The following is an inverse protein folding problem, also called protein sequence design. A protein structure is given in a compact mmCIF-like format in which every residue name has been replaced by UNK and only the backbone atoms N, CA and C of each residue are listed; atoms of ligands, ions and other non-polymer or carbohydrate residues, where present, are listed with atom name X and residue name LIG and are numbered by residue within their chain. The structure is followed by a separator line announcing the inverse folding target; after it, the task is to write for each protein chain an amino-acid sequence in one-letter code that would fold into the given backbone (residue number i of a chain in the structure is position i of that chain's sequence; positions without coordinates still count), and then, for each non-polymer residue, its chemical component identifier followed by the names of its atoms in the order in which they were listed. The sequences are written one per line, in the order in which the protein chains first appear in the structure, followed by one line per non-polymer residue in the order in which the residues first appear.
data_IF_745315491577
#
_entry.id   IF_745315491577
#
_cell.length_a   1.000
_cell.length_b   1.000
_cell.length_c   1.000
_cell.angle_alpha   90.00
_cell.angle_beta   90.00
_cell.angle_gamma   90.00
#
_symmetry.space_group_name_H-M   'P 1'
#
loop_
_entity.id
_entity.type
_entity.pdbx_description
1 polymer ?
#
# COMPACT_ATOMS: atom_id res chain seq x y z
N UNK A 1 21.19 1.38 7.14
CA UNK A 1 20.33 2.20 6.98
C UNK A 1 18.51 1.59 7.32
N UNK A 2 17.79 3.13 7.50
CA UNK A 2 16.60 2.97 7.87
C UNK A 2 15.66 3.37 6.63
N UNK A 3 14.35 2.66 6.55
CA UNK A 3 13.66 2.31 5.49
C UNK A 3 12.15 2.95 6.54
N UNK A 4 11.45 3.89 6.13
CA UNK A 4 9.95 4.48 6.58
C UNK A 4 8.73 4.21 5.05
N UNK A 5 8.85 2.97 5.16
CA UNK A 5 7.34 2.63 4.25
C UNK A 5 5.99 3.58 4.41
N UNK A 6 5.14 4.43 3.57
CA UNK A 6 4.18 5.13 3.58
C UNK A 6 2.95 4.64 3.26
N UNK A 7 2.07 4.12 3.38
CA UNK A 7 0.68 3.62 2.83
C UNK A 7 0.01 5.18 2.36
N UNK A 8 -0.05 5.29 0.87
CA UNK A 8 -0.93 6.82 0.57
C UNK A 8 -1.82 7.14 1.73
N UNK A 9 -2.20 8.51 2.13
CA UNK A 9 -3.56 8.72 2.19
C UNK A 9 -5.28 8.35 1.78
N UNK A 10 -6.27 8.17 1.93
CA UNK A 10 -7.65 8.25 1.87
C UNK A 10 -7.66 9.10 0.47
N UNK A 11 -8.07 7.64 -0.99
CA UNK A 11 -8.07 8.12 -2.14
C UNK A 11 -9.50 8.57 -2.67
N UNK A 12 -10.01 9.91 -3.58
CA UNK A 12 -10.64 9.39 -4.09
C UNK A 12 -11.56 8.02 -5.11
N UNK A 13 -12.43 7.67 -5.49
CA UNK A 13 -13.04 6.77 -5.98
C UNK A 13 -13.17 7.21 -7.36
N UNK A 14 -12.39 6.59 -8.57
CA UNK A 14 -12.80 7.23 -9.67
C UNK A 14 -12.88 5.96 -10.33
N UNK A 15 -14.05 5.93 -11.79
CA UNK A 15 -13.79 5.34 -13.01
C UNK A 15 -13.47 6.01 -14.16
N UNK A 16 -12.74 5.19 -14.79
CA UNK A 16 -12.24 6.34 -16.07
C UNK A 16 -13.00 5.52 -17.54
N UNK A 17 -13.19 6.48 -18.58
CA UNK A 17 -13.62 5.92 -19.76
C UNK A 17 -12.46 5.32 -20.53
N UNK A 18 -11.44 4.25 -20.40
CA UNK A 18 -10.28 3.89 -20.81
C UNK A 18 -8.89 4.04 -20.48
N UNK A 19 -8.33 5.07 -19.71
CA UNK A 19 -6.90 5.69 -19.21
C UNK A 19 -7.49 5.08 -18.14
N UNK A 20 -6.09 4.54 -17.28
CA UNK A 20 -5.56 4.17 -16.40
C UNK A 20 -6.47 4.86 -14.50
N UNK A 21 -7.11 4.85 -13.79
CA UNK A 21 -7.52 5.37 -12.64
C UNK A 21 -6.70 6.05 -11.87
N UNK A 22 -6.39 7.09 -11.95
CA UNK A 22 -5.14 7.50 -11.00
C UNK A 22 -5.56 8.71 -9.71
N UNK A 23 -6.34 8.53 -9.03
CA UNK A 23 -6.94 9.33 -8.22
C UNK A 23 -6.18 10.17 -7.28
N UNK A 24 -6.65 11.24 -7.17
CA UNK A 24 -5.36 11.77 -6.13
C UNK A 24 -6.46 11.53 -4.81
N UNK A 25 -5.90 12.12 -3.52
CA UNK A 25 -6.65 12.14 -1.76
C UNK A 25 -7.85 12.75 -1.88
N UNK A 26 -9.15 12.44 -1.16
CA UNK A 26 -9.98 12.99 -0.57
C UNK A 26 -9.60 13.97 0.50
N UNK A 27 -10.13 15.08 0.50
CA UNK A 27 -9.63 15.90 2.17
C UNK A 27 -9.05 15.42 3.28
N UNK A 28 -10.45 13.90 3.85
CA UNK A 28 -9.07 13.20 4.59
C UNK A 28 -8.11 12.65 4.30
N UNK A 29 -7.65 12.41 3.04
CA UNK A 29 -6.42 11.86 2.68
C UNK A 29 -5.69 13.09 2.73
N UNK A 30 -5.84 14.21 2.24
CA UNK A 30 -4.76 15.15 2.56
C UNK A 30 -4.51 15.62 4.56
N UNK A 31 -5.24 15.43 4.89
CA UNK A 31 -5.01 15.83 6.28
C UNK A 31 -4.61 14.53 6.98
N UNK A 32 -4.57 13.46 6.66
CA UNK A 32 -3.74 12.47 6.68
C UNK A 32 -2.40 12.32 6.42
N UNK A 33 -2.15 12.90 5.40
CA UNK A 33 -0.92 13.03 4.87
C UNK A 33 -0.07 14.19 5.36
N UNK A 34 -0.62 15.44 6.23
CA UNK A 34 -0.30 16.51 6.45
C UNK A 34 0.30 15.96 8.09
N UNK A 35 -0.56 14.84 8.58
CA UNK A 35 -0.38 14.22 10.07
C UNK A 35 1.14 13.55 10.15
N UNK A 36 0.64 12.30 8.99
CA UNK A 36 2.19 11.93 9.00
C UNK A 36 3.27 12.21 8.76
N UNK A 37 3.01 13.50 7.98
CA UNK A 37 4.38 14.79 7.93
C UNK A 37 5.19 15.30 9.20
N UNK A 38 4.23 15.51 9.91
CA UNK A 38 4.60 16.01 11.39
C UNK A 38 4.85 15.11 12.05
N UNK A 39 4.47 14.10 12.05
CA UNK A 39 4.89 12.84 12.85
C UNK A 39 6.31 12.95 12.33
N UNK A 40 6.72 12.49 11.20
CA UNK A 40 8.03 12.41 10.70
C UNK A 40 8.67 13.85 10.82
N UNK A 41 8.09 15.15 11.31
CA UNK A 41 9.36 15.86 11.15
C UNK A 41 10.33 15.84 11.87
N UNK A 42 10.86 14.89 12.82
CA UNK A 42 11.77 14.91 13.63
C UNK A 42 12.85 13.63 13.33
N UNK A 43 12.43 13.08 12.18
CA UNK A 43 13.04 11.87 11.77
C UNK A 43 14.33 12.16 10.69
N UNK A 44 15.25 11.55 10.61
CA UNK A 44 16.81 11.94 10.46
C UNK A 44 16.45 11.54 8.70
N UNK A 45 15.06 12.10 7.50
CA UNK A 45 14.82 11.99 6.58
C UNK A 45 16.09 12.17 5.38
N UNK A 46 16.86 11.63 4.53
CA UNK A 46 17.61 11.93 4.12
C UNK A 46 17.42 11.78 2.35
N UNK A 47 16.74 10.96 1.98
CA UNK A 47 15.55 10.79 0.68
C UNK A 47 14.23 10.98 0.65
N UNK A 48 13.97 11.20 0.24
CA UNK A 48 11.88 10.98 -0.33
C UNK A 48 12.15 9.88 -1.67
N UNK A 49 10.92 8.49 -1.74
CA UNK A 49 10.91 8.06 -2.79
C UNK A 49 9.09 8.08 -2.79
N UNK A 50 9.13 7.68 -3.96
CA UNK A 50 7.32 7.70 -3.92
C UNK A 50 7.57 7.23 -5.65
N UNK A 51 5.98 6.81 -5.47
CA UNK A 51 5.69 5.47 -6.54
C UNK A 51 5.14 6.68 -7.44
N UNK A 52 4.47 6.43 -8.46
CA UNK A 52 4.07 7.24 -9.79
C UNK A 52 2.53 7.32 -9.24
N UNK A 53 1.87 7.15 -8.87
CA UNK A 53 0.64 7.47 -8.56
C UNK A 53 0.18 8.49 -7.70
N UNK A 54 -0.59 9.59 -8.18
CA UNK A 54 -1.24 10.70 -7.51
C UNK A 54 -1.03 10.72 -6.34
N UNK A 55 -2.15 9.67 -5.35
CA UNK A 55 -2.51 9.69 -4.29
C UNK A 55 -1.30 9.82 -3.39
N UNK A 56 -0.21 8.46 -3.92
CA UNK A 56 1.42 8.62 -3.04
C UNK A 56 2.26 9.89 -3.35
N UNK A 57 1.75 10.30 -4.37
CA UNK A 57 2.66 12.05 -4.31
C UNK A 57 1.93 12.47 -3.68
N UNK A 58 0.90 13.09 -3.61
CA UNK A 58 0.34 13.71 -2.93
C UNK A 58 -0.02 13.63 -1.21
N UNK A 59 0.66 12.17 -0.84
CA UNK A 59 0.57 12.02 0.95
C UNK A 59 1.83 12.74 1.04
N UNK A 60 3.25 12.27 0.21
CA UNK A 60 4.35 12.77 0.49
C UNK A 60 4.62 14.13 -0.06
N UNK A 61 3.82 15.19 -0.05
CA UNK A 61 3.83 16.20 -0.54
C UNK A 61 4.41 17.19 0.32
N UNK A 62 3.79 17.26 1.97
CA UNK A 62 3.94 17.70 3.06
C UNK A 62 5.33 18.10 3.19
N UNK A 63 5.86 16.11 3.64
CA UNK A 63 7.10 15.82 4.19
C UNK A 63 8.05 16.93 2.86
N UNK A 64 7.60 16.26 1.47
CA UNK A 64 8.62 17.38 0.69
C UNK A 64 8.80 18.49 0.99
N UNK A 65 7.85 19.04 0.84
CA UNK A 65 8.13 20.60 1.46
C UNK A 65 8.69 21.03 3.14
N UNK A 66 8.36 20.35 3.93
CA UNK A 66 8.90 20.38 4.98
C UNK A 66 10.61 20.23 4.82
N UNK A 67 10.96 19.43 4.44
CA UNK A 67 12.38 19.05 4.34
C UNK A 67 13.48 19.43 2.88
N UNK A 68 12.01 19.97 1.93
CA UNK A 68 13.09 20.22 0.91
C UNK A 68 13.69 19.22 -0.20
N UNK A 69 13.61 18.34 -0.35
CA UNK A 69 14.08 17.10 -0.60
C UNK A 69 13.17 16.64 -1.71
N UNK A 70 13.99 16.55 -3.19
CA UNK A 70 13.51 16.56 -4.51
C UNK A 70 12.53 15.07 -4.09
N UNK A 71 11.89 14.50 -4.59
CA UNK A 71 11.12 12.84 -4.40
C UNK A 71 11.76 12.37 -5.69
N UNK A 72 12.52 11.15 -5.48
CA UNK A 72 12.35 10.07 -6.39
C UNK A 72 11.23 9.23 -7.03
N UNK A 73 10.66 9.58 -8.12
CA UNK A 73 9.97 8.56 -8.61
C UNK A 73 10.20 7.51 -9.25
N UNK A 74 9.23 6.30 -8.68
CA UNK A 74 9.70 5.06 -8.60
C UNK A 74 7.81 4.08 -8.53
N UNK A 75 8.28 3.90 -10.68
CA UNK A 75 6.92 3.62 -11.20
C UNK A 75 6.77 1.64 -10.69
N UNK A 76 7.95 1.03 -10.55
CA UNK A 76 8.24 0.07 -9.91
C UNK A 76 7.30 -0.06 -8.44
N UNK A 77 7.25 0.78 -7.61
CA UNK A 77 6.48 0.67 -6.53
C UNK A 77 5.10 1.26 -6.60
N UNK A 78 4.45 1.09 -7.50
CA UNK A 78 2.68 1.60 -7.85
C UNK A 78 1.98 0.19 -7.97
N UNK A 79 0.45 0.69 -7.02
CA UNK A 79 0.14 -0.71 -6.65
C UNK A 79 -0.28 -1.89 -7.85
N UNK A 80 -1.09 -2.71 -7.34
CA UNK A 80 -1.45 -3.99 -8.62
C UNK A 80 -2.14 -3.66 -9.71
N UNK A 81 -3.06 -2.73 -9.36
CA UNK A 81 -4.51 -1.76 -9.77
C UNK A 81 -3.53 -0.78 -11.21
N UNK A 82 -2.19 -1.18 -11.42
CA UNK A 82 -1.44 0.19 -12.02
C UNK A 82 -1.98 0.66 -13.52
N UNK A 83 -3.16 -0.28 -13.78
CA UNK A 83 -3.63 -0.44 -14.99
C UNK A 83 -5.15 -0.29 -15.34
N UNK A 84 -6.07 -0.08 -13.89
CA UNK A 84 -7.48 -0.67 -14.05
C UNK A 84 -8.09 1.12 -13.83
N UNK A 85 -9.15 0.60 -14.85
CA UNK A 85 -9.88 1.79 -15.11
C UNK A 85 -10.76 2.43 -13.87
N UNK A 86 -10.75 1.76 -13.03
CA UNK A 86 -11.62 1.50 -11.72
C UNK A 86 -10.38 1.81 -10.61
N UNK A 87 -11.13 2.97 -9.74
CA UNK A 87 -9.78 2.97 -8.25
C UNK A 87 -11.17 2.80 -7.15
N UNK A 88 -11.33 2.05 -6.37
CA UNK A 88 -12.37 2.14 -5.19
C UNK A 88 -11.61 1.09 -3.84
N UNK A 89 -12.07 0.97 -2.89
CA UNK A 89 -11.90 0.83 -1.31
C UNK A 89 -12.65 -0.69 -1.99
N UNK A 90 -12.10 -1.48 -1.23
CA UNK A 90 -12.90 -3.34 -1.54
C UNK A 90 -14.60 -2.74 -1.09
N UNK A 91 -14.77 -2.33 0.33
CA UNK A 91 -16.16 -2.44 0.11
C UNK A 91 -16.82 -1.61 -0.78
N UNK A 92 -16.45 -0.48 -1.15
CA UNK A 92 -17.05 -0.10 -2.42
C UNK A 92 -17.04 -0.57 -3.61
N UNK A 93 -16.33 -1.35 -4.04
CA UNK A 93 -15.61 -2.10 -5.03
C UNK A 93 -16.94 -3.16 -5.15
N UNK A 94 -17.00 -4.00 -3.92
CA UNK A 94 -17.58 -5.21 -3.97
C UNK A 94 -19.44 -4.64 -4.02
N UNK A 95 -20.08 -3.45 -4.35
CA UNK A 95 -21.04 -2.92 -4.25
C UNK A 95 -21.46 -2.04 -5.21
N UNK A 96 -20.49 -1.32 -6.02
CA UNK A 96 -20.73 -0.70 -7.32
C UNK A 96 -20.09 -0.97 -8.31
N UNK A 97 -18.72 -2.29 -8.51
CA UNK A 97 -18.93 -2.38 -9.07
C UNK A 97 -18.42 -4.19 -8.88
N UNK A 98 -19.75 -4.78 -9.37
CA UNK A 98 -19.86 -6.37 -9.17
C UNK A 98 -18.58 -6.99 -10.09
N UNK A 99 -18.69 -6.64 -10.83
CA UNK A 99 -17.91 -7.48 -11.83
C UNK A 99 -16.36 -7.12 -11.86
N UNK A 100 -16.16 -6.13 -11.54
CA UNK A 100 -14.63 -6.16 -11.07
C UNK A 100 -14.32 -6.93 -9.76
N UNK A 101 -15.46 -6.52 -8.64
CA UNK A 101 -14.80 -7.58 -7.50
C UNK A 101 -15.06 -9.33 -7.94
N UNK A 102 -15.72 -9.86 -9.17
CA UNK A 102 -16.07 -11.13 -9.44
C UNK A 102 -15.08 -11.21 -9.59
N UNK A 103 -14.20 -10.59 -10.29
CA UNK A 103 -12.97 -10.77 -11.17
C UNK A 103 -11.75 -10.95 -10.27
N UNK A 104 -11.85 -9.92 -8.87
CA UNK A 104 -10.93 -10.04 -8.07
C UNK A 104 -10.57 -11.51 -7.44
N UNK A 105 -12.01 -11.96 -6.84
CA UNK A 105 -12.42 -13.10 -6.42
C UNK A 105 -12.03 -14.67 -7.55
N UNK A 106 -12.09 -14.04 -8.43
CA UNK A 106 -11.51 -15.06 -9.41
C UNK A 106 -9.97 -15.27 -9.96
N UNK A 107 -9.55 -14.27 -9.73
CA UNK A 107 -8.23 -13.82 -9.60
C UNK A 107 -7.96 -13.39 -11.23
N UNK A 108 -9.10 -13.06 -12.64
CA UNK A 108 -8.92 -12.78 -13.54
C UNK A 108 -8.70 -11.55 -13.64
N UNK A 109 -6.67 -10.99 -13.66
CA UNK A 109 -6.36 -9.88 -13.14
C UNK A 109 -6.23 -9.37 -14.63
N UNK A 110 -6.34 -9.76 -15.29
CA UNK A 110 -5.79 -8.80 -16.29
C UNK A 110 -7.11 -8.45 -17.41
N UNK A 111 -8.45 -9.25 -17.22
CA UNK A 111 -9.91 -8.07 -17.18
C UNK A 111 -10.10 -7.07 -16.67
N UNK A 112 -9.33 -7.00 -15.36
CA UNK A 112 -9.60 -5.83 -14.61
C UNK A 112 -8.20 -4.55 -14.80
N UNK A 113 -7.39 -4.58 -15.53
CA UNK A 113 -6.08 -3.97 -15.56
C UNK A 113 -4.95 -4.50 -14.39
N UNK A 114 -5.54 -5.74 -13.53
CA UNK A 114 -4.24 -5.64 -12.48
C UNK A 114 -2.87 -6.53 -13.27
N UNK A 115 -2.10 -6.13 -12.46
CA UNK A 115 -0.89 -7.00 -12.69
C UNK A 115 -1.44 -8.58 -12.19
N UNK A 116 -0.92 -9.50 -12.90
CA UNK A 116 -0.59 -10.76 -12.32
C UNK A 116 0.35 -10.40 -10.74
N UNK A 117 -0.03 -11.61 -9.89
CA UNK A 117 0.20 -11.36 -8.71
C UNK A 117 2.05 -11.52 -8.90
N UNK A 118 2.52 -12.16 -9.75
CA UNK A 118 4.16 -13.02 -9.71
C UNK A 118 4.41 -11.36 -10.56
N UNK A 119 3.94 -10.79 -11.42
CA UNK A 119 4.19 -9.53 -12.15
C UNK A 119 4.44 -8.32 -10.97
N UNK A 120 3.35 -8.27 -10.18
CA UNK A 120 3.37 -7.75 -9.06
C UNK A 120 4.53 -7.79 -8.30
N UNK A 121 4.94 -8.34 -7.50
CA UNK A 121 5.81 -9.13 -6.75
C UNK A 121 7.00 -8.91 -7.47
N UNK A 122 7.48 -9.21 -8.47
CA UNK A 122 8.99 -9.09 -8.92
C UNK A 122 9.22 -7.88 -9.35
N UNK A 123 7.99 -6.83 -9.25
CA UNK A 123 8.58 -5.47 -9.71
C UNK A 123 9.33 -4.72 -8.68
N UNK A 124 8.22 -5.36 -7.51
CA UNK A 124 8.25 -4.48 -6.12
C UNK A 124 9.23 -4.84 -5.52
N UNK A 125 9.45 -6.15 -5.48
CA UNK A 125 10.76 -6.89 -5.02
C UNK A 125 12.14 -6.35 -5.82
N UNK A 126 12.46 -6.22 -6.73
CA UNK A 126 13.54 -5.59 -7.78
C UNK A 126 13.48 -3.92 -7.47
N UNK A 127 12.21 -3.31 -7.09
CA UNK A 127 12.17 -1.92 -6.58
C UNK A 127 13.31 -1.59 -4.90
N UNK A 128 12.44 -2.82 -4.47
CA UNK A 128 12.76 -2.74 -3.40
C UNK A 128 14.36 -3.01 -2.86
N UNK A 129 15.09 -4.16 -3.24
CA UNK A 129 16.65 -4.10 -3.87
C UNK A 129 16.98 -3.23 -4.65
N UNK A 130 16.57 -2.49 -5.36
CA UNK A 130 17.12 -1.25 -5.57
C UNK A 130 17.58 -0.43 -4.61
N UNK A 131 16.10 0.20 -3.74
CA UNK A 131 16.11 1.27 -3.16
C UNK A 131 17.48 0.65 -1.49
N UNK A 132 17.74 -0.42 -1.46
CA UNK A 132 18.40 -0.67 -0.61
C UNK A 132 19.95 -0.97 -0.64
N UNK A 133 20.00 -0.99 -2.49
CA UNK A 133 21.30 -0.70 -2.42
C UNK A 133 22.37 0.40 -2.45
N UNK A 134 21.21 1.72 -2.28
CA UNK A 134 21.63 3.07 -1.67
C UNK A 134 22.71 2.61 -0.52
N UNK A 135 24.03 3.97 -0.59
CA UNK A 135 24.81 4.15 0.68
C UNK A 135 24.07 3.37 1.82
N UNK A 136 25.32 3.14 2.66
CA UNK A 136 24.98 2.22 4.20
C UNK A 136 24.51 4.02 5.39
N UNK A 137 23.59 3.41 5.92
CA UNK A 137 23.57 4.61 7.02
C UNK A 137 22.38 5.91 6.41
N UNK A 138 21.76 5.78 5.17
CA UNK A 138 20.85 6.63 4.82
C UNK A 138 19.44 6.56 5.19
N UNK A 139 18.73 7.28 5.38
CA UNK A 139 17.36 7.27 6.10
C UNK A 139 16.23 7.87 5.14
N UNK A 140 15.63 6.96 4.27
CA UNK A 140 14.85 7.00 2.99
C UNK A 140 12.86 6.85 3.66
N UNK A 141 12.39 7.83 3.41
CA UNK A 141 10.87 7.71 3.16
C UNK A 141 10.17 7.83 2.17
N UNK A 142 9.64 6.42 1.85
CA UNK A 142 9.04 5.98 0.66
C UNK A 142 7.66 6.05 0.39
N UNK A 143 6.88 6.57 0.05
CA UNK A 143 5.32 7.01 -0.32
C UNK A 143 4.82 5.66 -1.22
N UNK A 144 3.88 4.73 -0.87
CA UNK A 144 3.18 3.50 -1.51
C UNK A 144 2.27 2.98 -1.16
N UNK A 145 2.06 2.06 -1.37
CA UNK A 145 0.64 1.34 -1.15
C UNK A 145 0.15 0.09 -0.37
N UNK A 146 -0.84 -0.19 0.23
CA UNK A 146 -0.94 -1.67 0.95
C UNK A 146 -0.16 -2.94 0.22
N UNK A 147 -0.73 -3.21 -0.90
CA UNK A 147 0.15 -4.20 -1.46
C UNK A 147 1.81 -4.31 -1.78
N UNK A 148 2.23 -3.07 -2.17
CA UNK A 148 3.36 -2.89 -1.84
C UNK A 148 4.15 -2.98 -0.44
N UNK A 149 3.77 -2.67 0.53
CA UNK A 149 3.92 -2.46 1.95
C UNK A 149 4.08 -4.47 2.40
N UNK A 150 2.78 -4.49 1.73
CA UNK A 150 2.52 -6.32 1.83
C UNK A 150 4.01 -7.04 1.51
N UNK A 151 4.30 -6.87 -0.37
CA UNK A 151 4.93 -7.54 -0.83
C UNK A 151 6.53 -7.59 0.24
N UNK A 152 6.49 -5.84 0.04
CA UNK A 152 8.17 -6.31 1.03
C UNK A 152 8.39 -6.72 2.18
N UNK A 153 7.31 -6.83 2.79
CA UNK A 153 7.41 -7.23 4.01
C UNK A 153 7.41 -8.97 4.13
N UNK A 154 6.68 -9.18 3.28
CA UNK A 154 6.58 -10.87 3.28
C UNK A 154 7.93 -11.24 2.46
N UNK A 155 8.47 -10.29 1.23
CA UNK A 155 9.81 -10.94 0.92
C UNK A 155 11.06 -10.40 2.58
N UNK A 156 10.82 -9.65 3.11
CA UNK A 156 11.91 -9.66 4.31
C UNK A 156 12.07 -10.80 5.19
N UNK A 157 10.63 -11.24 5.73
CA UNK A 157 10.18 -11.91 6.91
C UNK A 157 10.00 -13.32 5.94
N UNK A 158 10.32 -13.95 4.65
CA UNK A 158 9.64 -15.12 4.07
C UNK A 158 8.46 -15.95 4.06
N UNK A 159 7.38 -15.07 4.34
CA UNK A 159 6.37 -14.90 4.57
C UNK A 159 5.71 -15.35 2.72
N UNK A 160 5.17 -16.30 3.00
CA UNK A 160 4.50 -16.49 1.43
C UNK A 160 2.99 -16.54 1.48
N UNK A 161 2.12 -16.61 2.23
CA UNK A 161 0.80 -15.89 2.49
C UNK A 161 0.40 -13.98 2.44
N UNK A 162 0.60 -14.06 1.37
CA UNK A 162 0.96 -12.67 0.82
C UNK A 162 -0.32 -11.49 1.20
N UNK A 163 -1.41 -11.89 1.22
CA UNK A 163 -2.29 -10.62 1.18
C UNK A 163 -3.42 -10.80 2.36
N UNK A 164 -3.15 -11.50 3.36
CA UNK A 164 -3.52 -11.92 4.68
C UNK A 164 -2.49 -11.18 5.82
N UNK A 165 -1.10 -10.86 5.68
CA UNK A 165 -0.11 -11.24 6.40
C UNK A 165 -0.01 -9.44 6.72
N UNK A 166 -0.40 -8.23 5.78
CA UNK A 166 -0.41 -6.84 6.11
C UNK A 166 -1.58 -5.90 5.29
N UNK A 167 -2.25 -5.67 6.37
CA UNK A 167 -3.36 -4.23 5.59
C UNK A 167 -2.70 -3.12 6.24
N UNK A 168 -1.57 -2.56 6.05
CA UNK A 168 -1.44 -1.06 6.51
C UNK A 168 -2.82 0.04 6.38
N UNK A 169 -3.56 0.44 7.37
CA UNK A 169 -4.40 1.62 7.23
C UNK A 169 -3.47 2.52 6.11
N UNK A 170 -4.48 3.32 5.90
CA UNK A 170 -4.09 4.78 5.02
C UNK A 170 -3.03 5.73 5.68
N UNK A 171 -2.24 5.94 5.19
CA UNK A 171 -1.32 6.95 5.66
C UNK A 171 -0.55 5.66 6.82
N UNK A 172 -0.39 5.06 7.38
CA UNK A 172 0.50 4.14 8.37
C UNK A 172 1.63 4.13 7.83
N UNK A 173 2.52 4.06 8.65
CA UNK A 173 4.25 3.56 8.49
C UNK A 173 4.27 2.21 9.17
N UNK A 174 5.38 1.87 8.10
CA UNK A 174 5.88 0.71 8.36
C UNK A 174 7.79 1.25 8.58
N UNK A 175 8.28 0.65 9.46
CA UNK A 175 9.70 0.99 9.59
C UNK A 175 10.78 -0.58 9.47
N UNK A 176 11.77 -0.64 8.53
CA UNK A 176 12.62 -1.45 8.25
C UNK A 176 14.29 -0.67 8.92
N UNK A 177 15.11 -1.87 9.09
CA UNK A 177 16.09 -1.50 9.60
C UNK A 177 17.43 -2.42 8.69
N UNK A 178 18.02 -1.49 8.39
CA UNK A 178 18.47 -2.84 6.73
C UNK A 178 20.43 -2.35 7.83
N UNK A 179 20.66 -3.57 8.15
CA UNK A 179 22.33 -4.12 8.82
C UNK A 179 23.66 -3.79 7.47
N UNK A 180 24.89 -3.69 7.53
CA UNK A 180 25.83 -3.32 6.91
C UNK A 180 25.84 -4.17 5.96
N UNK A 181 25.56 -5.79 6.85
CA UNK A 181 25.69 -6.86 5.66
C UNK A 181 24.25 -7.34 4.84
N UNK A 182 23.51 -5.97 4.78
CA UNK A 182 22.14 -6.50 3.93
C UNK A 182 20.60 -7.30 4.32
N UNK A 183 20.78 -7.54 6.18
CA UNK A 183 20.06 -8.14 6.63
C UNK A 183 18.87 -6.92 7.19
N UNK A 184 17.81 -7.26 6.68
CA UNK A 184 16.61 -6.25 6.81
C UNK A 184 15.78 -6.65 8.60
N UNK A 185 15.35 -5.96 8.86
CA UNK A 185 14.74 -6.27 10.21
C UNK A 185 13.10 -5.46 9.65
N UNK A 186 12.26 -5.86 10.17
CA UNK A 186 10.72 -4.76 10.09
C UNK A 186 10.89 -4.69 11.65
N UNK A 187 11.11 -3.67 12.24
CA UNK A 187 10.66 -2.98 13.41
C UNK A 187 9.66 -2.91 14.06
N UNK A 188 8.73 -1.98 13.05
CA UNK A 188 7.12 -1.91 13.34
C UNK A 188 6.70 -1.97 11.94
N UNK A 189 5.16 -2.30 12.06
CA UNK A 189 4.31 -2.11 11.29
C UNK A 189 3.09 -1.65 11.55
N UNK A 190 2.12 -0.85 10.09
CA UNK A 190 0.77 -0.26 10.90
C UNK A 190 0.79 0.98 12.05
N UNK A 191 1.71 1.24 12.06
CA UNK A 191 1.67 2.64 13.07
C UNK A 191 1.02 3.75 12.49
N UNK A 192 -0.24 4.07 13.85
CA UNK A 192 -1.18 5.23 13.18
C UNK A 192 -1.05 6.25 14.17
N UNK A 193 0.05 6.00 15.26
CA UNK A 193 0.38 6.67 15.98
C UNK A 193 0.54 8.47 16.09
N UNK A 194 -0.08 8.69 14.83
CA UNK A 194 0.03 10.06 14.45
C UNK A 194 -1.18 10.44 14.20
N UNK A 195 -2.43 9.71 14.40
CA UNK A 195 -4.15 10.15 14.68
C UNK A 195 -4.51 10.16 16.17
N UNK A 196 -4.99 11.09 16.34
CA UNK A 196 -5.78 10.74 17.51
C UNK A 196 -7.17 9.80 18.10
N UNK A 197 -6.58 9.00 18.68
CA UNK A 197 -7.84 7.83 19.10
C UNK A 197 -8.94 8.10 19.20
N UNK A 198 -9.08 9.65 19.40
CA UNK A 198 -10.35 9.83 19.96
C UNK A 198 -11.41 10.99 19.06
N UNK A 199 -10.42 11.02 17.67
CA UNK A 199 -11.06 11.69 16.86
C UNK A 199 -11.33 11.29 15.46
N UNK A 200 -10.15 10.16 15.30
CA UNK A 200 -10.19 10.06 14.03
C UNK A 200 -10.24 8.39 13.93
N UNK A 201 -11.50 8.12 14.03
CA UNK A 201 -11.86 6.55 13.76
C UNK A 201 -10.52 6.20 12.33
N UNK A 202 -9.87 4.99 12.87
CA UNK A 202 -9.07 4.54 11.37
C UNK A 202 -9.60 3.54 11.12
N UNK A 203 -11.03 4.67 9.77
CA UNK A 203 -11.71 3.87 8.71
C UNK A 203 -10.94 4.21 7.72
N UNK A 204 -10.27 2.27 6.99
CA UNK A 204 -9.34 1.72 6.00
C UNK A 204 -8.62 0.72 6.50
N UNK A 205 -9.45 0.32 7.61
CA UNK A 205 -8.60 -1.20 7.52
C UNK A 205 -9.43 -1.76 6.33
N UNK A 206 -8.87 -2.34 5.61
CA UNK A 206 -9.45 -3.29 4.92
C UNK A 206 -9.38 -4.50 6.05
N UNK A 207 -10.75 -4.69 7.07
CA UNK A 207 -10.45 -4.86 7.74
C UNK A 207 -12.21 -5.77 8.27
N UNK A 208 -12.37 -6.41 7.13
CA UNK A 208 -13.35 -7.78 6.74
C UNK A 208 -12.60 -8.34 5.98
N UNK A 209 -11.34 -9.17 5.93
CA UNK A 209 -10.25 -9.82 5.69
C UNK A 209 -11.52 -10.61 4.51
N UNK A 210 -10.95 -11.06 3.72
CA UNK A 210 -11.82 -12.49 2.41
C UNK A 210 -11.88 -13.41 3.64
N UNK A 211 -13.33 -13.21 3.58
CA UNK A 211 -13.84 -14.72 4.28
C UNK A 211 -13.12 -15.55 3.28
N UNK A 212 -12.41 -16.35 3.99
CA UNK A 212 -12.65 -17.82 3.64
C UNK A 212 -13.79 -18.58 2.87
N UNK A 213 -13.95 -19.00 1.67
CA UNK A 213 -15.26 -19.44 1.50
C UNK A 213 -15.47 -20.68 1.85
N UNK A 214 -16.88 -20.72 2.78
CA UNK A 214 -17.09 -21.77 3.36
C UNK A 214 -16.96 -22.75 2.85
N UNK A 215 -15.92 -23.71 3.46
CA UNK A 215 -15.75 -24.81 2.78
C UNK A 215 -16.32 -26.12 3.44
N UNK A 216 -17.62 -25.70 4.08
CA UNK A 216 -18.90 -26.89 4.14
C UNK A 216 -19.21 -27.65 3.05
N UNK A 217 -19.00 -29.05 2.90
CA UNK A 217 -19.11 -29.66 2.16
C UNK A 217 -21.06 -29.49 1.26
N UNK A 218 -21.21 -29.60 0.44
CA UNK A 218 -22.55 -29.82 -0.05
C UNK A 218 -23.48 -31.35 0.82
N UNK A 219 -24.19 -30.70 1.68
CA UNK A 219 -25.04 -31.78 3.29
C UNK A 219 -25.76 -32.56 1.89
N UNK A 220 -25.20 -33.60 1.90
CA UNK A 220 -26.31 -35.37 1.36
C UNK A 220 -27.66 -34.86 1.85
N UNK A 221 -28.50 -34.48 0.81
CA UNK A 221 -30.09 -34.69 1.27
C UNK A 221 -30.00 -36.55 0.72
N UNK A 222 -30.40 -36.76 2.46
CA UNK A 222 -30.71 -38.26 2.27
C UNK A 222 -32.45 -37.77 2.31
N UNK A 223 -32.82 -38.26 0.98
CA UNK A 223 -34.37 -38.93 0.70
C UNK A 223 -34.85 -39.69 1.58
N UNK A 224 -35.73 -39.63 2.81
CA UNK A 224 -36.96 -41.10 2.61
C UNK A 224 -38.55 -40.59 2.77
#
# INVERSE_FOLDING_TARGET
MHVILIRHGEPCTVETAGEPADPGLTERGRWQAQRVSEWLACEPIDAIVTSSKTRAIETVEPLVGMRGLEPSVVADLDEIDRRSTVYAPFQVMAQRFPDYWQAIQEQRWADIGWDSFEEFERRVVAAWEGLIARPPGAHIAVGCHGGVIGVILAHITGITERWSFANPPFASCARIDIAEDGRAQVLSMNETGHFDATRDHVVGTAGEGFAEPDASPPGEHTES
#
